data_IF_367986277616
#
_entry.id   IF_367986277616
#
_cell.length_a   1.000
_cell.length_b   1.000
_cell.length_c   1.000
_cell.angle_alpha   90.00
_cell.angle_beta   90.00
_cell.angle_gamma   90.00
#
_symmetry.space_group_name_H-M   'P 1'
#
loop_
_entity.id
_entity.type
_entity.pdbx_description
1 polymer ?
#
# COMPACT_ATOMS: atom_id res chain seq x y z
N UNK A 1 -6.01 4.57 13.69
CA UNK A 1 -7.31 3.76 14.77
C UNK A 1 -8.54 3.22 12.99
N UNK A 2 -8.15 1.53 13.44
CA UNK A 2 -8.92 0.87 12.16
C UNK A 2 -10.16 1.30 11.90
N UNK A 3 -10.39 1.61 10.47
CA UNK A 3 -12.08 1.86 10.29
C UNK A 3 -12.88 1.02 9.98
N UNK A 4 -13.42 0.21 11.05
CA UNK A 4 -14.30 -0.98 10.88
C UNK A 4 -16.00 -0.58 10.98
N UNK A 5 -16.41 -1.34 9.98
CA UNK A 5 -17.82 -1.12 9.83
C UNK A 5 -18.49 -2.78 9.44
N UNK A 6 -19.64 -2.88 9.62
CA UNK A 6 -20.37 -3.99 9.32
C UNK A 6 -20.65 -3.97 7.66
N UNK A 7 -21.07 -5.31 7.04
CA UNK A 7 -21.23 -4.76 5.78
C UNK A 7 -22.71 -4.23 5.38
N UNK A 8 -23.46 -4.30 6.26
CA UNK A 8 -24.58 -3.17 6.00
C UNK A 8 -24.67 -1.57 6.21
N UNK A 9 -23.64 -1.20 6.82
CA UNK A 9 -23.03 -0.27 6.74
C UNK A 9 -22.13 0.28 5.46
N UNK A 10 -21.14 -0.69 5.38
CA UNK A 10 -20.39 -0.64 4.09
C UNK A 10 -21.25 -0.63 2.42
N UNK A 11 -22.32 -1.06 2.51
CA UNK A 11 -23.03 -1.14 1.34
C UNK A 11 -24.11 0.28 1.34
N UNK A 12 -24.35 0.96 2.60
CA UNK A 12 -25.03 1.93 2.60
C UNK A 12 -24.49 3.44 2.51
N UNK A 13 -22.98 3.24 2.40
CA UNK A 13 -22.29 4.04 2.35
C UNK A 13 -21.18 4.23 1.48
N UNK A 14 -20.94 2.63 0.52
CA UNK A 14 -19.98 2.01 -0.06
C UNK A 14 -19.38 3.72 -0.96
N UNK A 15 -19.99 3.79 -1.84
CA UNK A 15 -19.11 5.78 -2.40
C UNK A 15 -18.58 6.45 -1.71
N UNK A 16 -18.66 7.03 -0.46
CA UNK A 16 -18.15 7.76 0.63
C UNK A 16 -17.09 7.12 1.07
N UNK A 17 -16.92 5.63 1.18
CA UNK A 17 -16.09 4.99 1.77
C UNK A 17 -14.77 4.65 0.58
N UNK A 18 -15.44 4.32 -0.64
CA UNK A 18 -14.59 4.04 -2.10
C UNK A 18 -13.81 5.19 -1.95
N UNK A 19 -14.74 6.97 -2.02
CA UNK A 19 -14.03 8.32 -1.66
C UNK A 19 -12.48 8.38 -0.58
N UNK A 20 -13.05 7.77 0.35
CA UNK A 20 -12.07 8.42 1.53
C UNK A 20 -11.15 7.19 1.63
N UNK A 21 -11.09 6.29 1.06
CA UNK A 21 -9.83 4.45 1.29
C UNK A 21 -8.53 5.41 0.38
N UNK A 22 -9.29 6.08 -1.25
CA UNK A 22 -8.34 6.84 -2.33
C UNK A 22 -7.82 7.90 -1.54
N UNK A 23 -8.82 8.85 -0.97
CA UNK A 23 -7.97 10.63 -0.71
C UNK A 23 -7.03 10.32 0.61
N UNK A 24 -7.68 9.18 1.84
CA UNK A 24 -6.97 9.19 3.30
C UNK A 24 -5.79 8.41 2.90
N UNK A 25 -5.83 7.30 2.41
CA UNK A 25 -4.88 6.03 2.17
C UNK A 25 -4.66 5.22 3.38
N UNK A 26 -6.24 5.18 3.54
CA UNK A 26 -6.39 4.55 5.16
C UNK A 26 -7.50 3.26 4.83
N UNK A 27 -7.05 2.02 4.59
CA UNK A 27 -7.77 0.80 4.89
C UNK A 27 -9.31 0.84 5.66
N UNK A 28 -10.26 0.32 5.01
CA UNK A 28 -11.44 0.08 6.10
C UNK A 28 -11.36 -1.06 6.49
N UNK A 29 -11.80 -1.60 7.20
CA UNK A 29 -12.06 -3.05 7.66
C UNK A 29 -13.57 -3.66 7.28
N UNK A 30 -14.26 -4.40 6.65
CA UNK A 30 -15.73 -5.08 7.06
C UNK A 30 -15.30 -5.78 7.66
N UNK A 31 -16.50 -5.44 8.98
CA UNK A 31 -16.35 -7.27 9.64
C UNK A 31 -17.07 -8.32 9.00
N UNK A 32 -17.18 -9.39 8.97
CA UNK A 32 -18.01 -10.76 9.14
C UNK A 32 -19.68 -10.42 9.96
N UNK A 33 -20.39 -10.93 9.55
CA UNK A 33 -21.73 -10.95 10.44
C UNK A 33 -21.31 -12.19 11.29
N UNK A 34 -21.29 -13.23 10.59
CA UNK A 34 -21.28 -14.64 11.49
C UNK A 34 -19.64 -14.93 11.75
N UNK A 35 -19.75 -15.55 13.20
CA UNK A 35 -17.82 -15.77 13.58
C UNK A 35 -17.27 -16.68 13.07
N UNK A 36 -17.63 -17.61 12.09
CA UNK A 36 -17.27 -18.19 11.70
C UNK A 36 -16.74 -17.68 9.50
N UNK A 37 -16.95 -16.38 9.39
CA UNK A 37 -17.07 -15.73 8.42
C UNK A 37 -15.38 -15.09 8.98
N UNK A 38 -14.50 -14.58 7.22
CA UNK A 38 -13.63 -13.77 7.50
C UNK A 38 -14.07 -12.09 6.95
N UNK A 39 -13.75 -10.94 7.68
CA UNK A 39 -14.08 -10.02 6.98
C UNK A 39 -13.77 -9.44 5.61
N UNK A 40 -13.61 -8.45 5.00
CA UNK A 40 -12.89 -8.01 4.15
C UNK A 40 -11.91 -6.95 4.36
N UNK A 41 -11.36 -5.93 3.63
CA UNK A 41 -10.51 -5.00 3.60
C UNK A 41 -10.88 -4.19 2.68
N UNK A 42 -11.68 -2.96 2.39
CA UNK A 42 -11.13 -2.09 0.92
C UNK A 42 -9.81 -1.33 1.59
N UNK A 43 -9.13 -1.00 0.52
CA UNK A 43 -8.49 -0.32 0.26
C UNK A 43 -8.18 0.59 -1.44
N UNK A 44 -7.66 1.55 -1.15
CA UNK A 44 -7.20 2.02 -2.19
C UNK A 44 -6.49 0.93 -3.81
N UNK A 45 -7.23 1.71 -5.16
CA UNK A 45 -6.58 0.69 -5.88
C UNK A 45 -4.77 1.45 -6.49
N UNK A 46 -4.34 2.79 -6.40
CA UNK A 46 -3.10 3.31 -6.58
C UNK A 46 -2.42 2.70 -5.08
N UNK A 47 -2.90 2.07 -4.05
CA UNK A 47 -2.61 1.20 -2.68
C UNK A 47 -2.47 0.42 -3.06
N UNK A 48 -3.25 -0.44 -3.48
CA UNK A 48 -3.19 -1.91 -3.95
C UNK A 48 -2.34 -2.28 -5.16
N UNK A 49 -1.82 -1.66 -6.02
CA UNK A 49 -0.98 -1.48 -6.88
C UNK A 49 0.59 -1.56 -6.13
N UNK A 50 0.34 -0.46 -5.43
CA UNK A 50 1.69 -0.27 -5.39
C UNK A 50 2.29 -1.75 -3.83
N UNK A 51 1.40 -2.18 -3.41
CA UNK A 51 1.68 -2.94 -2.50
C UNK A 51 2.08 -3.76 -3.23
N UNK A 52 1.44 -4.64 -4.43
CA UNK A 52 2.24 -5.66 -5.10
C UNK A 52 3.45 -5.34 -5.66
N UNK A 53 3.50 -4.31 -5.97
CA UNK A 53 4.86 -3.61 -6.92
C UNK A 53 5.70 -3.85 -5.84
N UNK A 54 5.79 -3.37 -4.66
CA UNK A 54 6.67 -3.52 -3.59
C UNK A 54 6.98 -5.03 -2.71
N UNK A 55 5.82 -6.05 -2.98
CA UNK A 55 6.10 -7.22 -2.73
C UNK A 55 6.90 -7.41 -3.91
N UNK A 56 6.61 -7.30 -4.90
CA UNK A 56 7.31 -8.06 -6.33
C UNK A 56 8.69 -7.64 -6.04
N UNK A 57 9.05 -6.64 -5.55
CA UNK A 57 10.72 -6.14 -6.07
C UNK A 57 10.78 -6.25 -4.18
N UNK A 58 10.36 -6.39 -3.74
CA UNK A 58 11.06 -7.13 -1.90
C UNK A 58 11.37 -9.06 -3.12
N UNK A 59 10.39 -9.18 -3.11
CA UNK A 59 10.91 -10.82 -3.43
C UNK A 59 11.98 -11.22 -4.81
N UNK A 60 12.35 -9.96 -5.46
CA UNK A 60 13.59 -9.70 -6.30
C UNK A 60 14.54 -9.46 -5.37
N UNK A 61 14.43 -9.13 -4.26
CA UNK A 61 16.03 -9.05 -3.34
C UNK A 61 16.44 -7.44 -3.39
N UNK A 62 15.73 -6.62 -4.22
CA UNK A 62 15.75 -5.26 -4.11
C UNK A 62 16.07 -4.34 -3.19
N UNK A 63 15.16 -5.03 -2.10
CA UNK A 63 15.23 -3.99 -0.72
C UNK A 63 16.59 -4.58 0.00
N UNK A 64 17.11 -5.50 -0.18
CA UNK A 64 18.41 -5.75 0.19
C UNK A 64 19.87 -5.13 -0.60
N UNK A 65 19.35 -4.54 -1.47
CA UNK A 65 20.34 -4.11 -2.50
C UNK A 65 20.03 -2.40 -2.05
N UNK A 66 18.74 -1.95 -1.90
CA UNK A 66 18.60 -0.81 -1.38
C UNK A 66 19.26 -0.54 -0.11
N UNK A 67 19.07 -1.60 0.93
CA UNK A 67 19.88 -1.39 2.39
C UNK A 67 21.07 -1.69 2.40
N UNK A 68 21.92 -2.37 1.38
CA UNK A 68 23.56 -2.32 1.27
C UNK A 68 24.15 -1.00 0.42
N UNK A 69 23.45 -0.36 -0.22
CA UNK A 69 23.95 1.20 -1.31
C UNK A 69 23.00 2.28 -0.12
N UNK A 70 22.28 1.85 1.20
CA UNK A 70 22.19 3.15 2.27
C UNK A 70 23.55 4.17 2.70
N UNK A 71 24.17 3.44 2.88
CA UNK A 71 25.79 4.48 2.83
C UNK A 71 26.67 4.56 1.89
N UNK A 72 25.86 4.56 0.49
CA UNK A 72 26.90 4.72 -0.77
C UNK A 72 27.58 6.49 -0.60
N UNK A 73 28.46 6.70 -1.24
CA UNK A 73 28.80 8.28 -1.15
C UNK A 73 27.93 8.88 -2.24
N UNK A 74 27.10 10.42 -2.08
CA UNK A 74 26.64 10.66 -2.63
C UNK A 74 27.51 10.51 -4.18
N UNK A 75 26.75 10.62 -5.23
CA UNK A 75 27.43 10.83 -6.44
C UNK A 75 27.10 11.56 -7.18
N UNK A 76 27.39 12.92 -7.63
CA UNK A 76 27.12 13.45 -8.49
C UNK A 76 26.74 13.31 -9.99
N UNK A 77 25.64 12.82 -10.18
CA UNK A 77 24.62 12.58 -11.40
C UNK A 77 25.90 13.06 -12.52
N UNK A 78 25.77 14.71 -12.74
CA UNK A 78 26.63 15.41 -13.78
C UNK A 78 28.16 15.02 -14.22
N UNK A 79 29.01 14.84 -12.63
CA UNK A 79 29.84 14.52 -12.62
C UNK A 79 30.37 12.76 -13.42
N UNK A 80 29.41 11.84 -12.96
CA UNK A 80 29.42 10.75 -13.10
C UNK A 80 29.39 10.64 -14.98
N UNK A 81 28.51 11.37 -15.38
CA UNK A 81 28.26 11.23 -16.75
C UNK A 81 29.23 12.26 -17.55
N UNK A 82 30.37 12.72 -17.01
CA UNK A 82 31.22 13.67 -17.93
C UNK A 82 32.30 12.65 -17.57
N UNK A 83 32.40 11.45 -16.76
CA UNK A 83 33.83 10.60 -16.52
C UNK A 83 33.68 9.48 -17.91
N UNK A 84 32.24 9.12 -17.89
CA UNK A 84 32.15 8.24 -19.27
C UNK A 84 32.76 8.26 -20.78
#
# INVERSE_FOLDING_TARGET
MDNVVTPTQARRNLFNIIKNVNRDKEPVTIKPTKSEEKGAVLIGEDDWNAIQETLFLVNQGVDKQIKARENDEEEDFDQVWKSL
#
